data_IF_281888038763
#
_entry.id   IF_281888038763
#
_cell.length_a   1.000
_cell.length_b   1.000
_cell.length_c   1.000
_cell.angle_alpha   90.00
_cell.angle_beta   90.00
_cell.angle_gamma   90.00
#
_symmetry.space_group_name_H-M   'P 1'
#
loop_
_entity.id
_entity.type
_entity.pdbx_description
1 polymer ?
#
# COMPACT_ATOMS: atom_id res chain seq x y z
N UNK A 1 -103.36 -8.14 18.31
CA UNK A 1 -102.07 -7.86 17.27
C UNK A 1 -101.18 -8.26 18.62
N UNK A 2 -100.51 -9.87 18.05
CA UNK A 2 -99.62 -10.61 18.64
C UNK A 2 -97.84 -10.02 18.67
N UNK A 3 -96.93 -10.52 19.51
CA UNK A 3 -96.29 -10.21 19.19
C UNK A 3 -95.63 -11.60 18.77
N UNK A 4 -94.29 -11.95 18.42
CA UNK A 4 -92.89 -11.77 18.31
C UNK A 4 -91.95 -11.93 17.65
N UNK A 5 -90.50 -12.08 17.86
CA UNK A 5 -89.90 -12.37 18.76
C UNK A 5 -88.45 -11.57 18.79
N UNK A 6 -87.34 -11.26 20.11
CA UNK A 6 -86.06 -11.29 19.78
C UNK A 6 -85.14 -11.85 19.49
N UNK A 7 -83.40 -11.90 19.31
CA UNK A 7 -82.80 -11.58 19.87
C UNK A 7 -81.75 -11.10 19.26
N UNK A 8 -80.78 -10.76 20.85
CA UNK A 8 -79.10 -10.66 20.38
C UNK A 8 -78.34 -11.26 19.39
N UNK A 9 -77.39 -9.90 18.59
CA UNK A 9 -76.23 -10.19 18.56
C UNK A 9 -75.04 -8.69 18.88
N UNK A 10 -74.29 -8.89 19.35
CA UNK A 10 -73.11 -8.53 20.19
C UNK A 10 -72.23 -8.65 18.84
N UNK A 11 -71.71 -7.63 18.08
CA UNK A 11 -70.65 -7.70 17.40
C UNK A 11 -69.86 -7.33 17.52
N UNK A 12 -69.04 -7.18 18.59
CA UNK A 12 -67.51 -6.97 18.49
C UNK A 12 -66.76 -6.60 17.04
N UNK A 13 -66.72 -5.40 16.89
CA UNK A 13 -65.96 -5.29 15.86
C UNK A 13 -64.73 -5.50 16.20
N UNK A 14 -63.78 -6.99 15.33
CA UNK A 14 -62.54 -6.97 16.24
C UNK A 14 -61.27 -5.48 16.11
N UNK A 15 -60.51 -5.42 16.40
CA UNK A 15 -59.48 -4.16 16.14
C UNK A 15 -58.64 -4.71 15.03
N UNK A 16 -59.01 -3.80 13.61
CA UNK A 16 -58.35 -4.74 12.79
C UNK A 16 -56.68 -5.04 12.60
N UNK A 17 -56.38 -6.06 12.84
CA UNK A 17 -55.16 -5.77 12.91
C UNK A 17 -53.99 -5.97 11.22
N UNK A 18 -55.06 -4.79 10.45
CA UNK A 18 -54.31 -4.75 9.49
C UNK A 18 -53.35 -3.83 9.22
N UNK A 19 -53.00 -2.54 10.19
CA UNK A 19 -51.84 -1.69 10.41
C UNK A 19 -50.66 -2.43 10.81
N UNK A 20 -50.13 -2.95 11.57
CA UNK A 20 -48.76 -3.56 11.78
C UNK A 20 -47.59 -3.75 10.48
N UNK A 21 -48.36 -4.22 8.97
CA UNK A 21 -47.58 -4.26 7.89
C UNK A 21 -46.53 -2.94 7.40
N UNK A 22 -47.74 -1.60 7.32
CA UNK A 22 -47.07 -0.78 6.46
C UNK A 22 -46.29 -0.41 7.19
N UNK A 23 -46.63 -0.36 9.07
CA UNK A 23 -45.22 0.64 9.78
C UNK A 23 -43.93 -0.05 10.13
N UNK A 24 -43.75 -1.50 9.65
CA UNK A 24 -42.65 -2.28 9.17
C UNK A 24 -42.05 -2.29 8.34
N UNK A 25 -42.88 -1.51 7.45
CA UNK A 25 -41.88 -1.36 5.81
C UNK A 25 -41.47 -0.12 5.84
N UNK A 26 -41.98 1.29 6.74
CA UNK A 26 -41.13 2.49 6.80
C UNK A 26 -39.94 2.04 7.46
N UNK A 27 -39.77 1.19 7.93
CA UNK A 27 -37.68 1.37 8.84
C UNK A 27 -37.08 0.70 8.34
N UNK A 28 -37.57 -0.57 7.19
CA UNK A 28 -37.05 -1.28 6.46
C UNK A 28 -36.04 -0.99 5.70
N UNK A 29 -37.16 0.37 4.64
CA UNK A 29 -36.23 1.01 3.97
C UNK A 29 -34.54 1.91 4.42
N UNK A 30 -34.92 2.66 5.31
CA UNK A 30 -33.58 3.60 5.79
C UNK A 30 -32.41 2.45 7.07
N UNK A 31 -32.99 1.31 7.42
CA UNK A 31 -31.91 0.31 8.20
C UNK A 31 -31.32 -0.23 7.17
N UNK A 32 -32.04 -0.74 5.59
CA UNK A 32 -31.26 -1.04 4.61
C UNK A 32 -30.32 -0.10 3.81
N UNK A 33 -30.70 0.97 3.95
CA UNK A 33 -29.83 1.59 3.65
C UNK A 33 -28.51 2.22 4.41
N UNK A 34 -28.59 2.50 5.69
CA UNK A 34 -27.55 2.33 6.63
C UNK A 34 -26.95 1.28 6.54
N UNK A 35 -27.38 0.27 6.57
CA UNK A 35 -26.62 -1.13 6.12
C UNK A 35 -25.71 -1.20 5.01
N UNK A 36 -26.25 -0.56 3.60
CA UNK A 36 -25.43 -0.14 2.36
C UNK A 36 -24.36 0.49 2.69
N UNK A 37 -24.54 1.80 3.72
CA UNK A 37 -23.88 2.53 3.75
C UNK A 37 -22.67 2.42 4.74
N UNK A 38 -22.67 1.40 5.71
CA UNK A 38 -21.67 0.76 6.40
C UNK A 38 -21.30 0.23 5.78
N UNK A 39 -21.43 -0.93 4.66
CA UNK A 39 -20.98 -2.17 3.92
C UNK A 39 -19.99 -1.06 3.10
N UNK A 40 -20.31 -0.15 2.42
CA UNK A 40 -19.65 0.72 1.43
C UNK A 40 -18.06 1.63 2.06
N UNK A 41 -18.52 1.69 3.38
CA UNK A 41 -17.67 2.42 4.50
C UNK A 41 -17.05 1.44 5.00
N UNK A 42 -17.06 0.16 5.34
CA UNK A 42 -15.93 -0.79 5.24
C UNK A 42 -14.94 -1.11 4.45
N UNK A 43 -15.80 -1.44 3.15
CA UNK A 43 -15.00 -1.65 1.76
C UNK A 43 -13.85 -1.06 1.88
N UNK A 44 -14.55 0.66 1.66
CA UNK A 44 -13.21 1.86 0.92
C UNK A 44 -12.36 1.97 2.66
N UNK A 45 -12.75 1.11 3.40
CA UNK A 45 -11.73 1.15 4.65
C UNK A 45 -10.47 -0.19 4.07
N UNK A 46 -11.25 -0.61 3.79
CA UNK A 46 -10.56 -2.01 3.34
C UNK A 46 -9.61 -2.18 2.08
N UNK A 47 -10.31 -0.86 1.13
CA UNK A 47 -9.25 -1.05 -0.22
C UNK A 47 -7.59 0.01 0.48
N UNK A 48 -8.65 1.02 1.32
CA UNK A 48 -7.36 2.22 1.96
C UNK A 48 -6.12 1.79 2.61
N UNK A 49 -6.69 0.93 3.60
CA UNK A 49 -5.86 0.04 4.21
C UNK A 49 -4.99 -0.96 4.42
N UNK A 50 -5.51 -1.80 3.46
CA UNK A 50 -4.97 -3.28 2.81
C UNK A 50 -5.03 -3.40 1.52
N UNK A 51 -5.35 -3.23 0.69
CA UNK A 51 -5.04 -3.51 -0.48
C UNK A 51 -4.52 -2.18 -1.52
N UNK A 52 -4.26 -1.17 -1.05
CA UNK A 52 -3.66 0.29 -1.50
C UNK A 52 -2.14 0.16 -1.55
N UNK A 53 -2.30 -0.31 -0.20
CA UNK A 53 -0.37 0.08 0.43
C UNK A 53 0.04 -1.35 -0.34
N UNK A 54 -0.48 -2.42 -0.28
CA UNK A 54 0.05 -3.76 -0.82
C UNK A 54 0.54 -3.34 -2.73
N UNK A 55 -0.59 -2.82 -3.30
CA UNK A 55 -0.35 -2.69 -4.73
C UNK A 55 0.38 -1.60 -4.94
N UNK A 56 0.97 -0.65 -4.29
CA UNK A 56 1.86 0.61 -4.55
C UNK A 56 2.84 -0.34 -3.78
N UNK A 57 3.09 -1.22 -2.70
CA UNK A 57 4.28 -2.07 -2.66
C UNK A 57 4.69 -2.73 -3.35
N UNK A 58 4.23 -3.23 -4.28
CA UNK A 58 4.39 -4.66 -5.15
C UNK A 58 4.80 -3.76 -6.41
N UNK A 59 4.55 -2.50 -7.03
CA UNK A 59 4.49 -1.66 -7.77
C UNK A 59 5.94 -1.42 -7.79
N UNK A 60 6.12 -0.81 -6.36
CA UNK A 60 7.60 -0.25 -6.26
C UNK A 60 8.73 -1.23 -6.19
N UNK A 61 8.74 -2.49 -5.57
CA UNK A 61 9.57 -3.90 -5.87
C UNK A 61 9.84 -4.22 -6.89
N UNK A 62 8.32 -4.05 -8.00
CA UNK A 62 8.83 -4.44 -9.43
C UNK A 62 9.29 -3.16 -10.64
N UNK A 63 9.50 -1.87 -9.89
CA UNK A 63 10.54 -1.13 -10.13
C UNK A 63 11.84 -1.18 -10.23
N UNK A 64 12.03 -1.75 -9.04
CA UNK A 64 13.24 -1.82 -8.62
C UNK A 64 13.82 -2.92 -9.28
N UNK A 65 13.27 -4.58 -9.56
CA UNK A 65 13.37 -5.49 -10.26
C UNK A 65 13.50 -5.32 -11.90
N UNK A 66 12.86 -3.98 -12.44
CA UNK A 66 12.93 -3.37 -13.94
C UNK A 66 13.91 -2.72 -13.95
N UNK A 67 14.37 -1.96 -13.37
CA UNK A 67 15.54 -1.12 -13.23
C UNK A 67 16.81 -1.66 -13.33
N UNK A 68 16.79 -2.92 -12.19
CA UNK A 68 17.80 -3.99 -12.31
C UNK A 68 18.43 -4.57 -13.28
N UNK A 69 17.35 -5.30 -13.97
CA UNK A 69 17.22 -5.79 -15.21
C UNK A 69 17.35 -4.62 -16.55
N UNK A 70 17.02 -3.44 -16.51
CA UNK A 70 17.21 -2.39 -17.50
C UNK A 70 18.73 -1.86 -17.62
N UNK A 71 19.20 -1.78 -16.68
CA UNK A 71 21.31 -1.61 -16.37
C UNK A 71 21.91 -2.65 -16.27
N UNK A 72 21.20 -3.83 -16.95
CA UNK A 72 22.33 -5.23 -16.86
C UNK A 72 22.81 -5.89 -15.42
N UNK A 73 22.64 -5.08 -14.40
CA UNK A 73 23.37 -5.25 -13.03
C UNK A 73 24.17 -6.42 -12.89
N UNK A 74 23.44 -7.63 -13.60
CA UNK A 74 23.27 -8.92 -12.96
C UNK A 74 24.70 -9.74 -13.28
N UNK A 75 25.03 -8.57 -14.35
CA UNK A 75 26.35 -9.10 -15.64
C UNK A 75 27.86 -8.08 -15.09
N UNK A 76 27.21 -7.29 -14.01
CA UNK A 76 28.20 -6.37 -13.47
C UNK A 76 29.14 -6.95 -12.02
N UNK A 77 28.38 -8.20 -11.39
CA UNK A 77 28.18 -8.86 -10.17
C UNK A 77 27.52 -8.43 -9.25
N UNK A 78 26.23 -7.16 -9.10
CA UNK A 78 25.90 -6.71 -8.38
C UNK A 78 24.42 -8.14 -8.47
N UNK A 79 23.57 -8.00 -7.25
CA UNK A 79 22.49 -9.12 -6.64
C UNK A 79 21.30 -8.19 -6.73
N UNK A 80 20.27 -9.10 -7.00
CA UNK A 80 18.94 -8.62 -6.58
C UNK A 80 18.14 -9.60 -5.76
N UNK A 81 17.53 -9.08 -4.75
CA UNK A 81 16.15 -9.96 -4.17
C UNK A 81 14.88 -9.01 -4.59
N UNK A 82 14.43 -10.41 -5.61
CA UNK A 82 13.40 -9.78 -6.51
C UNK A 82 11.89 -9.91 -5.55
N UNK A 83 11.84 -10.10 -4.36
CA UNK A 83 10.56 -9.99 -3.43
C UNK A 83 10.84 -9.26 -2.47
N UNK A 84 12.07 -8.75 -2.24
CA UNK A 84 11.80 -7.43 -1.03
C UNK A 84 12.01 -5.87 -2.26
N UNK A 85 12.54 -6.41 -3.51
CA UNK A 85 13.18 -4.80 -3.85
C UNK A 85 14.45 -4.38 -3.35
N UNK A 86 15.63 -5.32 -3.34
CA UNK A 86 16.77 -4.83 -2.69
C UNK A 86 17.61 -4.90 -3.97
N UNK A 87 18.57 -4.43 -3.54
CA UNK A 87 19.94 -4.33 -4.78
C UNK A 87 20.81 -4.17 -4.45
N UNK A 88 22.29 -5.33 -3.88
CA UNK A 88 23.22 -4.71 -3.36
C UNK A 88 24.31 -5.00 -4.64
N UNK A 89 24.89 -4.04 -4.60
CA UNK A 89 26.33 -3.23 -5.72
C UNK A 89 27.74 -4.30 -5.25
N UNK A 90 27.58 -4.98 -4.06
CA UNK A 90 28.68 -5.32 -3.24
C UNK A 90 29.93 -4.03 -3.50
N UNK A 91 31.14 -4.64 -3.43
CA UNK A 91 31.96 -3.36 -3.58
C UNK A 91 31.94 -2.35 -4.88
N UNK A 92 31.44 -1.26 -5.08
CA UNK A 92 31.85 -0.31 -6.00
C UNK A 92 33.01 0.65 -6.38
N UNK A 93 33.25 0.62 -7.50
CA UNK A 93 34.45 1.27 -7.69
C UNK A 93 35.95 0.78 -7.91
N UNK A 94 35.62 -0.82 -7.51
CA UNK A 94 37.01 -2.11 -7.77
C UNK A 94 37.44 -1.79 -8.76
N UNK A 95 38.59 -2.89 -8.95
CA UNK A 95 39.17 -3.05 -10.40
C UNK A 95 38.51 -3.79 -11.14
N UNK A 96 37.47 -4.66 -10.79
CA UNK A 96 36.62 -5.70 -11.07
C UNK A 96 35.48 -5.76 -10.08
N UNK A 97 34.23 -5.39 -10.95
CA UNK A 97 32.61 -5.05 -10.06
C UNK A 97 31.91 -4.12 -10.65
N UNK A 98 30.78 -3.80 -9.92
CA UNK A 98 29.86 -2.83 -10.50
C UNK A 98 30.86 -1.44 -9.96
N UNK A 99 30.59 -0.31 -10.97
CA UNK A 99 31.17 1.29 -10.95
C UNK A 99 29.79 2.04 -10.71
N UNK A 100 30.86 3.09 -9.98
CA UNK A 100 29.64 4.35 -10.27
C UNK A 100 28.78 4.90 -11.39
N UNK A 101 29.28 4.24 -12.39
CA UNK A 101 28.15 4.29 -14.22
C UNK A 101 26.81 3.06 -13.52
N UNK A 102 27.16 2.28 -12.91
CA UNK A 102 25.89 1.14 -12.57
C UNK A 102 24.78 1.96 -11.31
N UNK A 103 26.17 2.53 -10.42
CA UNK A 103 24.64 2.88 -9.81
C UNK A 103 23.89 3.65 -10.12
N UNK A 104 24.48 4.82 -10.89
CA UNK A 104 24.01 5.64 -11.49
C UNK A 104 22.62 5.66 -12.65
N UNK A 105 22.96 4.20 -13.52
CA UNK A 105 21.98 3.59 -14.10
C UNK A 105 20.58 3.23 -12.94
N UNK A 106 21.03 2.50 -12.13
CA UNK A 106 19.59 2.11 -11.50
C UNK A 106 19.13 3.49 -10.33
N UNK A 107 20.19 4.60 -10.25
CA UNK A 107 19.42 5.76 -9.27
C UNK A 107 18.62 6.91 -10.14
N UNK A 108 18.77 6.90 -11.57
CA UNK A 108 18.58 6.93 -12.65
C UNK A 108 17.14 6.72 -12.62
N UNK A 109 17.26 5.50 -13.02
CA UNK A 109 15.99 4.29 -13.31
C UNK A 109 14.96 4.64 -12.61
N UNK A 110 15.42 4.88 -11.04
CA UNK A 110 14.38 4.84 -9.74
C UNK A 110 14.28 6.64 -9.63
N UNK A 111 14.45 7.63 -10.32
CA UNK A 111 14.50 8.98 -10.01
C UNK A 111 15.06 9.22 -8.97
N UNK A 112 16.16 8.59 -8.54
CA UNK A 112 16.64 9.76 -7.55
C UNK A 112 17.15 11.00 -7.62
N UNK A 113 16.99 11.42 -6.39
CA UNK A 113 17.74 13.12 -6.68
C UNK A 113 19.22 13.33 -6.80
N UNK A 114 19.15 14.05 -7.59
CA UNK A 114 20.98 14.30 -8.06
C UNK A 114 21.70 14.52 -7.39
N UNK A 115 21.45 15.19 -6.38
CA UNK A 115 22.12 15.42 -4.65
C UNK A 115 22.22 14.44 -4.15
N UNK A 116 21.05 13.55 -3.58
CA UNK A 116 21.63 12.13 -3.11
C UNK A 116 22.72 11.40 -3.90
N UNK A 117 22.77 10.78 -5.16
CA UNK A 117 23.73 10.21 -6.16
C UNK A 117 24.83 11.20 -6.40
N UNK A 118 25.07 12.42 -5.73
CA UNK A 118 26.55 13.52 -5.81
C UNK A 118 26.85 13.13 -4.33
N UNK A 119 25.93 12.86 -3.41
CA UNK A 119 26.29 12.99 -1.86
C UNK A 119 26.95 11.58 -1.86
N UNK A 120 26.17 10.14 -2.16
CA UNK A 120 26.78 8.44 -2.43
C UNK A 120 27.93 8.56 -2.95
N UNK A 121 28.34 9.47 -4.02
CA UNK A 121 29.45 9.69 -4.93
C UNK A 121 30.86 9.92 -3.98
N UNK A 122 30.21 11.35 -3.51
CA UNK A 122 31.57 12.38 -2.66
C UNK A 122 32.33 11.61 -1.92
N UNK A 123 33.62 12.06 -1.64
CA UNK A 123 34.38 11.25 -0.72
C UNK A 123 34.19 11.66 0.56
N UNK A 124 32.62 10.83 1.15
CA UNK A 124 32.19 11.19 2.43
C UNK A 124 32.87 11.03 3.64
N UNK A 125 32.32 11.73 5.14
CA UNK A 125 33.04 12.50 5.99
C UNK A 125 33.30 11.90 7.20
N UNK A 126 33.36 10.66 7.03
CA UNK A 126 34.07 9.60 7.76
C UNK A 126 32.91 8.88 8.80
N UNK A 127 31.55 8.63 8.22
CA UNK A 127 30.29 7.94 8.47
C UNK A 127 30.69 6.85 8.55
N UNK A 128 30.91 5.63 9.49
CA UNK A 128 30.40 4.12 8.91
C UNK A 128 29.32 3.61 7.52
N UNK A 129 28.37 4.52 7.70
CA UNK A 129 26.90 4.51 7.34
C UNK A 129 26.59 5.47 6.91
N UNK A 130 26.10 5.78 5.47
CA UNK A 130 25.03 6.66 4.85
C UNK A 130 23.83 6.75 4.67
N UNK A 131 22.83 6.72 4.70
CA UNK A 131 21.32 6.46 4.40
C UNK A 131 20.66 7.91 3.48
N UNK A 132 20.07 7.47 2.41
CA UNK A 132 19.58 8.76 1.59
C UNK A 132 18.31 7.99 0.73
N UNK A 133 16.93 8.49 1.26
CA UNK A 133 15.70 8.60 1.22
C UNK A 133 14.65 9.53 0.36
N UNK A 134 14.20 8.92 -0.40
CA UNK A 134 13.16 9.73 -1.68
C UNK A 134 12.18 9.08 -1.49
N UNK A 135 11.20 9.14 -2.24
CA UNK A 135 9.73 8.37 -2.20
C UNK A 135 9.37 7.36 -1.31
N UNK A 136 9.74 6.12 -2.02
CA UNK A 136 9.42 4.47 -1.34
C UNK A 136 10.77 3.89 -1.75
N UNK A 137 12.05 4.05 -1.33
CA UNK A 137 13.25 3.99 -1.93
C UNK A 137 14.15 4.76 -1.23
N UNK A 138 15.51 3.65 -0.58
CA UNK A 138 16.63 4.21 0.34
C UNK A 138 17.41 3.53 -0.46
N UNK A 139 18.86 4.03 -0.40
CA UNK A 139 20.19 3.98 -1.02
C UNK A 139 20.87 3.87 0.09
N UNK A 140 21.67 2.87 0.50
CA UNK A 140 22.63 2.72 1.65
C UNK A 140 24.14 2.57 1.05
N UNK A 141 24.60 3.66 1.71
CA UNK A 141 26.49 3.61 2.04
C UNK A 141 27.57 3.06 2.69
N UNK A 142 27.73 2.60 2.57
CA UNK A 142 28.50 1.81 3.99
C UNK A 142 30.01 1.73 3.31
N UNK A 143 31.13 2.15 4.61
CA UNK A 143 32.80 2.07 3.91
C UNK A 143 33.11 1.27 4.76
N UNK A 144 34.32 0.68 4.27
CA UNK A 144 34.89 -0.43 4.92
C UNK A 144 36.64 0.01 5.11
N UNK A 145 37.18 0.39 6.05
CA UNK A 145 38.61 0.83 5.27
C UNK A 145 38.64 2.09 3.95
N UNK A 146 39.52 0.89 2.73
CA UNK A 146 39.36 1.83 1.02
C UNK A 146 38.30 1.43 0.56
N UNK A 147 37.11 0.33 0.91
CA UNK A 147 36.23 -0.71 0.35
C UNK A 147 34.48 0.29 0.38
N UNK A 148 33.72 0.38 -0.67
CA UNK A 148 32.96 1.39 -0.61
C UNK A 148 31.71 0.31 -0.94
N UNK A 149 30.13 0.06 -0.30
CA UNK A 149 29.45 -0.80 -0.63
C UNK A 149 27.91 -0.12 -0.53
N UNK A 150 27.30 -0.33 -1.63
CA UNK A 150 26.27 0.19 -2.05
C UNK A 150 25.05 -0.60 -1.86
N UNK A 151 24.09 -0.61 -1.65
CA UNK A 151 22.94 -1.12 -1.93
C UNK A 151 21.50 -0.14 -1.58
N UNK A 152 20.53 -0.41 -2.81
CA UNK A 152 19.05 0.40 -3.21
C UNK A 152 18.08 -0.67 -3.17
N UNK A 153 17.47 -0.36 -2.40
CA UNK A 153 15.90 -0.97 -2.29
C UNK A 153 14.54 0.11 -2.01
N UNK A 154 14.05 -0.80 -1.72
CA UNK A 154 12.39 -0.29 -1.65
C UNK A 154 12.20 0.13 0.17
N UNK A 155 11.87 0.95 0.28
CA UNK A 155 11.83 1.29 1.87
C UNK A 155 9.92 0.98 2.47
N UNK A 156 10.59 -0.44 3.27
CA UNK A 156 9.42 -0.71 3.32
C UNK A 156 8.46 -0.07 4.49
N UNK A 157 8.95 1.56 5.10
CA UNK A 157 8.91 2.74 6.00
C UNK A 157 8.84 3.58 5.64
N UNK A 158 8.58 3.81 4.05
CA UNK A 158 8.42 5.18 3.35
C UNK A 158 7.52 5.98 4.23
N UNK A 159 7.00 6.85 3.59
CA UNK A 159 5.99 8.22 4.59
C UNK A 159 4.42 7.77 3.44
N UNK A 160 4.88 7.04 2.36
CA UNK A 160 3.43 6.50 1.85
C UNK A 160 3.02 5.18 2.46
N UNK A 161 3.64 4.69 2.75
CA UNK A 161 3.04 3.59 4.09
C UNK A 161 2.86 3.98 5.79
N UNK A 162 3.66 4.94 6.21
CA UNK A 162 3.44 5.29 7.51
C UNK A 162 1.97 5.87 7.84
N UNK A 163 1.42 5.45 8.50
CA UNK A 163 0.04 5.23 9.05
C UNK A 163 -0.17 5.87 9.97
#
# INVERSE_FOLDING_TARGET
MALPPDPRATVGLAPSLASSTRRRRRWLVPLAVSLVLVLVAVAALVVHVAIRPDRERRANIRAVTTAFDGCDLGLVGASIDRDDGFVDFGEVGAVVGPSWGDVACLADALEMPREYLTELQAPGDGLDQEEYRWDAYMALRMRTGSETHVSVYHDWWAKPYER
#
